data_IF_041840802638
#
_entry.id   IF_041840802638
#
_cell.length_a   1.000
_cell.length_b   1.000
_cell.length_c   1.000
_cell.angle_alpha   90.00
_cell.angle_beta   90.00
_cell.angle_gamma   90.00
#
_symmetry.space_group_name_H-M   'P 1'
#
loop_
_entity.id
_entity.type
_entity.pdbx_description
1 polymer ?
#
# COMPACT_ATOMS: atom_id res chain seq x y z
N UNK A 1 -14.11 -60.48 -15.02
CA UNK A 1 -13.12 -59.60 -15.80
C UNK A 1 -13.56 -58.51 -16.47
N UNK A 2 -13.73 -57.37 -15.95
CA UNK A 2 -14.84 -56.14 -16.76
C UNK A 2 -13.54 -55.72 -17.44
N UNK A 3 -13.83 -55.94 -18.67
CA UNK A 3 -13.36 -55.49 -20.39
C UNK A 3 -14.14 -53.49 -20.41
N UNK A 4 -13.05 -52.94 -20.09
CA UNK A 4 -13.56 -51.18 -20.72
C UNK A 4 -13.45 -51.66 -21.78
N UNK A 5 -14.51 -51.48 -22.87
CA UNK A 5 -14.46 -51.25 -24.15
C UNK A 5 -14.36 -49.78 -24.40
N UNK A 6 -13.14 -49.41 -24.95
CA UNK A 6 -12.54 -47.94 -25.07
C UNK A 6 -12.92 -47.46 -26.18
N UNK A 7 -14.19 -47.15 -25.84
CA UNK A 7 -14.89 -46.44 -27.65
C UNK A 7 -14.17 -45.03 -27.22
N UNK A 8 -13.94 -44.46 -28.51
CA UNK A 8 -13.24 -42.84 -28.43
C UNK A 8 -14.63 -41.87 -28.51
N UNK A 9 -15.85 -42.46 -28.34
CA UNK A 9 -16.87 -41.56 -27.91
C UNK A 9 -16.59 -41.43 -26.55
N UNK A 10 -16.43 -42.22 -25.87
CA UNK A 10 -16.55 -42.33 -24.31
C UNK A 10 -15.37 -41.47 -23.71
N UNK A 11 -14.00 -41.35 -24.29
CA UNK A 11 -13.36 -40.39 -24.13
C UNK A 11 -13.58 -38.85 -24.04
N UNK A 12 -14.34 -38.67 -25.45
CA UNK A 12 -15.04 -37.44 -25.80
C UNK A 12 -16.14 -36.74 -24.76
N UNK A 13 -16.94 -37.91 -24.46
CA UNK A 13 -17.43 -37.24 -23.80
C UNK A 13 -16.80 -36.69 -22.02
N UNK A 14 -16.10 -37.29 -21.66
CA UNK A 14 -15.68 -37.69 -20.09
C UNK A 14 -14.58 -36.18 -20.61
N UNK A 15 -13.83 -36.02 -21.57
CA UNK A 15 -13.20 -34.61 -22.05
C UNK A 15 -14.60 -33.43 -21.91
N UNK A 16 -15.45 -33.38 -22.68
CA UNK A 16 -16.01 -32.26 -23.00
C UNK A 16 -16.64 -31.98 -21.20
N UNK A 17 -16.85 -32.97 -20.93
CA UNK A 17 -17.63 -33.05 -19.34
C UNK A 17 -17.22 -32.58 -18.23
N UNK A 18 -15.55 -32.65 -18.40
CA UNK A 18 -14.34 -32.38 -17.76
C UNK A 18 -14.30 -31.08 -17.70
N UNK A 19 -14.22 -30.78 -19.66
CA UNK A 19 -13.94 -29.27 -19.95
C UNK A 19 -15.18 -27.92 -19.80
N UNK A 20 -16.05 -29.00 -19.13
CA UNK A 20 -17.12 -27.71 -19.01
C UNK A 20 -17.46 -27.38 -17.32
N UNK A 21 -17.13 -28.47 -16.59
CA UNK A 21 -16.75 -28.02 -15.17
C UNK A 21 -15.82 -27.46 -14.95
N UNK A 22 -14.65 -27.60 -15.55
CA UNK A 22 -12.96 -26.74 -15.21
C UNK A 22 -13.55 -25.27 -15.79
N UNK A 23 -14.44 -24.76 -17.02
CA UNK A 23 -14.36 -23.48 -17.14
C UNK A 23 -15.43 -22.69 -16.42
N UNK A 24 -16.68 -23.50 -15.74
CA UNK A 24 -17.41 -22.61 -15.05
C UNK A 24 -16.64 -22.53 -13.85
N UNK A 25 -15.81 -23.22 -13.26
CA UNK A 25 -14.66 -22.78 -12.23
C UNK A 25 -13.70 -22.15 -12.05
N UNK A 26 -13.34 -22.14 -13.39
CA UNK A 26 -12.54 -20.54 -13.67
C UNK A 26 -13.13 -19.60 -13.86
N UNK A 27 -14.85 -19.50 -14.07
CA UNK A 27 -15.34 -18.16 -14.39
C UNK A 27 -15.69 -17.74 -13.27
N UNK A 28 -16.17 -18.89 -12.32
CA UNK A 28 -16.57 -18.65 -11.22
C UNK A 28 -15.57 -17.97 -10.09
N UNK A 29 -14.42 -18.50 -10.49
CA UNK A 29 -13.46 -18.19 -9.38
C UNK A 29 -12.71 -16.98 -9.94
N UNK A 30 -13.29 -16.32 -11.21
CA UNK A 30 -12.54 -15.31 -11.81
C UNK A 30 -13.62 -14.06 -11.64
N UNK A 31 -14.80 -14.38 -11.52
CA UNK A 31 -15.85 -13.37 -11.37
C UNK A 31 -15.49 -12.82 -9.73
N UNK A 32 -15.33 -14.11 -8.46
CA UNK A 32 -14.65 -13.92 -7.15
C UNK A 32 -13.26 -12.80 -7.08
N UNK A 33 -12.56 -13.11 -7.88
CA UNK A 33 -11.13 -12.39 -8.44
C UNK A 33 -11.37 -11.55 -8.07
N UNK A 34 -12.41 -10.64 -9.53
CA UNK A 34 -12.79 -9.09 -9.87
C UNK A 34 -13.59 -8.85 -8.72
N UNK A 35 -14.36 -9.65 -8.22
CA UNK A 35 -15.37 -9.00 -7.32
C UNK A 35 -14.48 -8.62 -5.81
N UNK A 36 -13.62 -9.05 -5.51
CA UNK A 36 -12.41 -9.25 -4.23
C UNK A 36 -11.59 -7.99 -4.54
N UNK A 37 -11.15 -8.29 -5.91
CA UNK A 37 -10.26 -7.09 -6.59
C UNK A 37 -10.96 -5.51 -6.31
N UNK A 38 -12.23 -5.18 -6.63
CA UNK A 38 -12.77 -4.03 -6.22
C UNK A 38 -13.10 -3.63 -4.95
N UNK A 39 -12.98 -4.81 -3.83
CA UNK A 39 -12.89 -4.54 -2.31
C UNK A 39 -11.29 -4.34 -2.09
N UNK A 40 -10.24 -5.07 -2.70
CA UNK A 40 -8.89 -4.28 -2.32
C UNK A 40 -8.90 -3.11 -2.25
N UNK A 41 -8.25 -2.51 -1.41
CA UNK A 41 -7.62 -1.09 -0.85
C UNK A 41 -6.58 -0.81 -2.09
N UNK A 42 -7.10 -0.05 -2.78
CA UNK A 42 -5.94 0.86 -3.73
C UNK A 42 -4.67 0.64 -3.38
N UNK A 43 -3.86 -0.31 -3.64
CA UNK A 43 -2.61 -0.43 -3.19
C UNK A 43 -2.03 -1.48 -2.52
N UNK A 44 -2.78 -2.85 -2.07
CA UNK A 44 -2.89 -3.99 -1.42
C UNK A 44 -1.87 -5.21 -2.37
N UNK A 45 -1.55 -4.95 -3.73
CA UNK A 45 -0.75 -5.56 -4.59
C UNK A 45 0.60 -5.29 -5.21
N UNK A 46 0.91 -3.58 -5.32
CA UNK A 46 1.95 -3.14 -5.92
C UNK A 46 2.92 -2.34 -4.82
N UNK A 47 3.13 -2.86 -4.16
CA UNK A 47 4.00 -2.18 -3.22
C UNK A 47 4.40 -0.81 -4.11
N UNK A 48 5.25 0.37 -2.70
CA UNK A 48 4.82 1.88 -2.82
C UNK A 48 4.97 2.80 -3.72
N UNK A 49 5.62 1.92 -4.79
CA UNK A 49 6.12 2.64 -6.30
C UNK A 49 4.15 2.43 -7.09
N UNK A 50 3.44 1.51 -6.55
CA UNK A 50 2.17 1.65 -7.54
C UNK A 50 0.92 2.93 -6.71
N UNK A 51 1.12 2.85 -5.81
CA UNK A 51 0.24 4.23 -5.11
C UNK A 51 0.80 5.37 -5.29
N UNK A 52 2.07 5.83 -5.16
CA UNK A 52 2.81 6.81 -5.18
C UNK A 52 2.87 7.46 -6.62
N UNK A 53 2.81 6.07 -7.60
CA UNK A 53 2.96 6.36 -8.73
C UNK A 53 2.30 7.55 -9.93
N UNK A 54 0.69 7.24 -9.06
CA UNK A 54 -0.60 7.64 -9.69
C UNK A 54 -0.93 8.76 -8.84
N UNK A 55 -0.01 9.36 -7.65
CA UNK A 55 -0.16 10.65 -7.42
C UNK A 55 0.35 11.56 -7.60
N UNK A 56 -0.10 12.03 -9.29
CA UNK A 56 0.29 13.16 -9.39
C UNK A 56 -0.38 14.35 -9.56
N UNK A 57 -1.74 14.64 -8.90
CA UNK A 57 -2.31 15.97 -8.95
C UNK A 57 -1.86 16.57 -7.82
N UNK A 58 -2.60 18.16 -8.17
CA UNK A 58 -1.82 18.91 -6.82
C UNK A 58 -2.87 18.73 -5.85
N UNK A 59 -3.29 17.78 -5.59
CA UNK A 59 -4.33 17.74 -4.60
C UNK A 59 -3.00 17.45 -3.38
N UNK A 60 -4.39 17.58 -2.07
CA UNK A 60 -3.81 17.84 -0.77
C UNK A 60 -3.16 16.15 -0.33
N UNK A 61 -4.66 15.52 -0.30
CA UNK A 61 -4.30 14.02 -0.23
C UNK A 61 -2.92 13.24 -0.91
N UNK A 62 -2.84 13.80 -1.99
CA UNK A 62 -1.79 13.43 -3.19
C UNK A 62 -0.20 14.08 -3.09
N UNK A 63 -0.28 15.25 -2.19
CA UNK A 63 1.00 15.75 -1.80
C UNK A 63 1.65 15.12 -0.37
N UNK A 64 0.57 14.86 -0.05
CA UNK A 64 0.91 13.87 1.70
C UNK A 64 0.88 12.33 0.76
N UNK A 65 0.54 11.94 -0.02
CA UNK A 65 0.86 10.44 -0.94
C UNK A 65 2.30 10.64 -1.36
N UNK A 66 2.98 11.37 -1.92
CA UNK A 66 3.97 11.92 -2.48
C UNK A 66 5.18 12.05 -1.11
N UNK A 67 5.09 12.84 0.10
CA UNK A 67 5.76 12.54 1.06
C UNK A 67 6.01 10.86 1.92
N UNK A 68 5.13 10.88 1.87
CA UNK A 68 5.09 9.71 3.11
C UNK A 68 5.28 8.13 1.92
N UNK A 69 5.18 8.43 0.82
CA UNK A 69 5.16 7.54 -0.51
C UNK A 69 4.36 6.48 0.03
N UNK A 70 3.05 6.71 0.43
CA UNK A 70 2.25 5.69 1.40
C UNK A 70 0.73 6.64 1.24
N UNK A 71 -0.08 5.65 0.56
CA UNK A 71 -1.15 6.08 0.93
C UNK A 71 -2.13 6.29 1.64
N UNK A 72 -3.14 6.87 1.95
CA UNK A 72 -3.72 6.69 3.35
C UNK A 72 -4.66 5.60 3.49
N UNK A 73 -4.93 4.78 2.44
CA UNK A 73 -5.29 3.26 2.84
C UNK A 73 -4.49 2.35 3.51
N UNK A 74 -3.06 2.71 2.64
CA UNK A 74 -2.01 1.78 2.78
C UNK A 74 -1.83 1.91 4.25
N UNK A 75 -1.96 3.42 4.88
CA UNK A 75 -1.35 3.45 6.24
C UNK A 75 -2.31 2.74 7.51
N UNK A 76 -3.93 2.84 6.86
CA UNK A 76 -4.97 2.44 7.93
C UNK A 76 -4.54 0.70 7.89
N UNK A 77 -4.14 0.12 6.43
CA UNK A 77 -4.06 -1.38 6.15
C UNK A 77 -3.06 -1.79 7.16
N UNK A 78 -1.76 -0.90 7.25
CA UNK A 78 -0.64 -1.22 7.84
C UNK A 78 -0.37 -0.90 9.76
N UNK A 79 -1.84 0.26 10.19
CA UNK A 79 -2.33 -0.10 11.64
C UNK A 79 -2.85 -0.53 11.66
N UNK A 80 -3.41 -1.62 11.02
CA UNK A 80 -4.98 -2.44 11.26
C UNK A 80 -6.08 -1.16 11.82
N UNK A 81 -6.32 0.09 11.48
CA UNK A 81 -7.63 0.52 11.81
C UNK A 81 -8.27 0.87 10.87
N UNK A 82 -9.42 1.44 11.16
CA UNK A 82 -10.62 2.31 10.14
C UNK A 82 -10.76 3.66 9.88
N UNK A 83 -11.44 4.36 9.12
CA UNK A 83 -11.30 5.17 8.47
C UNK A 83 -11.83 6.53 9.94
N UNK A 84 -12.54 5.68 10.41
CA UNK A 84 -13.67 6.47 11.79
C UNK A 84 -12.94 6.07 12.76
N UNK A 85 -11.66 5.35 13.30
CA UNK A 85 -10.99 5.69 14.09
C UNK A 85 -10.37 6.60 14.84
N UNK A 86 -10.43 6.92 16.22
CA UNK A 86 -9.75 8.16 16.59
C UNK A 86 -8.60 8.05 17.01
N UNK A 87 -7.36 9.22 16.82
CA UNK A 87 -6.42 9.68 17.25
C UNK A 87 -5.63 8.48 18.19
N UNK A 88 -6.65 8.78 19.12
CA UNK A 88 -5.62 7.61 20.50
C UNK A 88 -5.64 6.02 19.77
N UNK A 89 -6.62 5.94 19.37
CA UNK A 89 -6.39 4.67 18.68
C UNK A 89 -5.84 4.43 17.69
N UNK A 90 -5.48 5.06 16.54
CA UNK A 90 -4.16 5.01 15.93
C UNK A 90 -2.81 5.26 16.58
N UNK A 91 -2.62 5.65 17.93
CA UNK A 91 -1.24 5.59 18.95
C UNK A 91 -1.24 4.34 19.26
N UNK A 92 -2.36 4.06 19.57
CA UNK A 92 -2.40 2.80 20.31
C UNK A 92 -1.77 1.73 19.52
N UNK A 93 -2.39 1.58 18.24
CA UNK A 93 -1.66 0.56 17.24
C UNK A 93 -0.96 0.57 16.70
N UNK A 94 -0.13 1.80 16.56
CA UNK A 94 1.16 2.24 16.24
C UNK A 94 2.08 1.47 17.51
N UNK A 95 1.98 2.31 18.25
CA UNK A 95 2.84 1.66 19.53
C UNK A 95 3.18 0.30 19.81
N UNK A 96 1.50 -0.58 19.69
CA UNK A 96 1.90 -1.79 19.81
C UNK A 96 2.42 -2.91 18.34
N UNK A 97 2.46 -1.99 17.51
CA UNK A 97 3.05 -2.73 16.27
C UNK A 97 4.81 -2.13 16.14
N UNK A 98 5.10 -1.18 16.24
CA UNK A 98 6.12 -0.60 16.68
C UNK A 98 7.25 -1.40 17.84
N UNK A 99 6.66 -1.51 18.77
CA UNK A 99 6.87 -2.46 19.92
C UNK A 99 7.31 -3.83 19.62
N UNK A 100 6.34 -4.29 18.84
CA UNK A 100 6.26 -5.56 18.24
C UNK A 100 7.31 -5.89 17.36
N UNK A 101 8.05 -5.15 16.37
CA UNK A 101 8.77 -4.93 15.27
C UNK A 101 10.25 -4.24 15.89
N UNK A 102 10.32 -4.10 17.13
CA UNK A 102 11.85 -3.22 17.66
C UNK A 102 12.47 -4.49 17.44
N UNK A 103 13.58 -3.83 16.92
CA UNK A 103 15.51 -4.80 17.12
C UNK A 103 15.35 -5.65 18.94
N UNK A 104 14.71 -7.12 18.50
CA UNK A 104 15.45 -7.78 19.71
C UNK A 104 16.65 -7.39 20.40
N UNK A 105 15.98 -7.36 21.96
CA UNK A 105 17.34 -7.32 23.03
C UNK A 105 18.49 -7.99 22.40
N UNK A 106 19.68 -7.33 22.37
CA UNK A 106 21.43 -7.91 22.21
C UNK A 106 21.21 -8.87 23.45
N UNK A 107 21.62 -10.32 22.02
CA UNK A 107 21.61 -11.48 23.53
C UNK A 107 22.93 -11.24 24.44
N UNK A 108 22.89 -10.78 25.55
CA UNK A 108 24.07 -11.21 26.32
C UNK A 108 24.87 -11.86 26.14
N UNK A 109 24.78 -13.25 25.44
CA UNK A 109 25.75 -13.79 24.93
C UNK A 109 24.93 -14.88 24.32
N UNK A 110 26.06 -15.45 23.05
CA UNK A 110 25.62 -16.26 21.97
C UNK A 110 25.21 -17.77 23.21
N UNK A 111 23.75 -17.95 23.57
CA UNK A 111 23.40 -19.15 23.85
C UNK A 111 23.22 -20.23 22.77
N UNK A 112 24.17 -21.18 23.01
CA UNK A 112 24.52 -22.45 21.88
C UNK A 112 22.92 -23.36 22.23
N UNK A 113 22.18 -23.22 21.10
CA UNK A 113 20.82 -24.33 21.27
C UNK A 113 19.28 -23.70 21.50
N UNK A 114 19.50 -22.53 21.75
CA UNK A 114 17.75 -21.35 21.69
C UNK A 114 17.90 -21.03 19.96
N UNK A 115 16.51 -21.16 20.26
CA UNK A 115 15.79 -20.80 18.56
C UNK A 115 16.28 -19.12 18.39
N UNK A 116 16.78 -18.88 16.96
CA UNK A 116 17.24 -17.27 17.07
C UNK A 116 16.21 -16.69 17.33
N UNK A 117 16.62 -15.32 17.80
CA UNK A 117 15.60 -14.12 18.14
C UNK A 117 14.62 -13.97 16.83
N UNK A 118 13.43 -13.74 16.98
CA UNK A 118 12.65 -13.25 15.78
C UNK A 118 13.72 -12.01 14.97
N UNK A 119 13.73 -12.35 13.96
CA UNK A 119 14.60 -11.25 12.77
C UNK A 119 13.78 -9.93 13.34
N UNK A 120 14.10 -8.92 13.65
CA UNK A 120 14.06 -7.74 13.48
C UNK A 120 14.17 -7.00 12.03
N UNK A 121 13.44 -6.20 11.53
CA UNK A 121 13.01 -5.32 9.83
C UNK A 121 13.00 -3.99 10.34
N UNK A 122 14.15 -3.31 9.96
CA UNK A 122 14.32 -1.86 9.93
C UNK A 122 13.00 -1.31 9.26
N UNK A 123 13.16 -2.41 7.60
CA UNK A 123 11.68 -1.90 6.86
C UNK A 123 10.57 -1.68 7.46
N UNK A 124 9.99 -2.86 8.28
CA UNK A 124 9.03 -2.83 8.56
C UNK A 124 8.64 -2.05 9.93
N UNK A 125 9.49 -1.50 10.85
CA UNK A 125 9.34 -0.43 11.38
C UNK A 125 9.18 0.45 10.83
N UNK A 126 10.29 0.81 10.01
CA UNK A 126 10.21 2.15 9.18
C UNK A 126 8.64 2.20 8.10
N UNK A 127 8.13 1.43 8.26
CA UNK A 127 6.72 1.45 7.24
C UNK A 127 5.31 1.93 8.73
N UNK A 128 5.77 1.36 9.74
CA UNK A 128 4.74 1.63 10.99
C UNK A 128 4.93 2.81 11.19
N UNK A 129 5.99 3.51 11.48
CA UNK A 129 6.18 4.73 11.60
C UNK A 129 5.57 5.98 10.09
N UNK A 130 6.03 5.52 8.99
CA UNK A 130 5.24 6.17 8.19
C UNK A 130 4.11 6.20 8.40
N UNK A 131 3.26 4.85 7.84
CA UNK A 131 1.89 4.93 8.38
C UNK A 131 1.51 6.05 9.34
N UNK A 132 1.81 6.03 10.38
CA UNK A 132 1.24 7.14 11.43
C UNK A 132 1.54 8.25 11.23
N UNK A 133 2.47 8.59 10.88
CA UNK A 133 2.64 10.13 10.27
C UNK A 133 2.34 10.44 8.84
N UNK A 134 1.22 9.80 7.99
CA UNK A 134 0.81 9.70 7.01
C UNK A 134 -0.70 10.13 7.83
N UNK A 135 -1.04 9.32 8.59
CA UNK A 135 -2.70 9.68 8.74
C UNK A 135 -2.50 10.56 9.83
N UNK A 136 -1.74 11.36 10.64
CA UNK A 136 -1.37 12.15 11.49
C UNK A 136 -1.49 13.37 11.05
N UNK A 137 -1.01 13.60 9.27
CA UNK A 137 -1.04 14.88 8.40
C UNK A 137 -2.40 14.49 8.05
N UNK A 138 -2.86 13.79 7.82
CA UNK A 138 -4.27 13.93 7.10
C UNK A 138 -5.48 14.51 8.31
N UNK A 139 -5.32 13.89 9.38
CA UNK A 139 -5.74 14.65 10.46
C UNK A 139 -6.26 15.88 10.94
N UNK A 140 -4.56 16.42 10.91
CA UNK A 140 -4.17 17.67 10.59
C UNK A 140 -4.70 18.50 9.64
N UNK A 141 -4.57 18.08 8.30
CA UNK A 141 -4.97 18.74 7.42
C UNK A 141 -6.55 18.81 7.33
N UNK A 142 -7.54 17.76 8.04
CA UNK A 142 -9.03 17.45 8.33
C UNK A 142 -9.51 18.94 9.56
N UNK A 143 -8.51 18.81 10.20
CA UNK A 143 -8.71 19.89 11.54
C UNK A 143 -8.51 21.70 10.87
N UNK A 144 -7.99 21.33 9.59
CA UNK A 144 -8.23 22.97 9.04
C UNK A 144 -6.32 23.90 9.49
N UNK A 145 -5.34 22.99 10.17
CA UNK A 145 -3.96 23.65 10.72
C UNK A 145 -3.42 23.78 9.21
N UNK A 146 -3.34 23.84 8.25
CA UNK A 146 -3.23 24.53 6.86
C UNK A 146 -3.53 24.67 5.90
N UNK A 147 -3.93 26.01 6.53
CA UNK A 147 -4.50 27.57 6.10
C UNK A 147 -3.52 28.49 6.30
N UNK A 148 -2.65 28.46 7.39
CA UNK A 148 -1.79 29.18 7.33
C UNK A 148 -0.41 29.62 6.70
N UNK A 149 -0.20 28.94 5.42
CA UNK A 149 0.60 29.15 4.39
C UNK A 149 0.41 29.37 2.97
N UNK A 150 0.08 30.89 2.90
CA UNK A 150 0.31 31.68 1.72
C UNK A 150 -0.31 31.20 0.56
N UNK A 151 -1.38 32.34 -0.12
CA UNK A 151 -1.59 32.18 -1.41
C UNK A 151 -0.18 32.39 -2.17
N UNK A 152 -0.32 31.77 -3.28
CA UNK A 152 0.48 32.30 -4.46
C UNK A 152 0.70 33.35 -4.99
N UNK A 153 1.84 34.44 -5.01
CA UNK A 153 1.98 35.59 -5.87
C UNK A 153 1.53 35.22 -7.32
N UNK A 154 0.35 35.66 -7.64
CA UNK A 154 0.00 36.11 -8.89
C UNK A 154 0.63 37.44 -9.09
N UNK A 155 1.19 37.32 -9.97
CA UNK A 155 1.73 38.96 -11.11
C UNK A 155 2.50 39.96 -10.59
N UNK A 156 3.57 39.74 -11.03
CA UNK A 156 4.76 41.04 -11.06
C UNK A 156 4.67 40.87 -12.44
N UNK A 157 4.31 41.82 -13.57
CA UNK A 157 4.93 41.55 -14.87
C UNK A 157 5.54 43.09 -14.84
N UNK A 158 6.75 42.86 -15.61
CA UNK A 158 7.71 43.80 -15.86
C UNK A 158 8.33 45.03 -15.46
N UNK A 159 9.91 45.01 -15.29
CA UNK A 159 10.50 46.36 -16.37
C UNK A 159 11.99 45.34 -15.91
N UNK A 160 12.87 45.89 -16.60
CA UNK A 160 14.11 46.20 -16.85
C UNK A 160 15.22 45.65 -17.33
N UNK A 161 15.66 45.46 -18.44
CA UNK A 161 16.82 45.76 -19.39
C UNK A 161 17.91 44.72 -18.67
N UNK A 162 18.49 43.99 -19.95
CA UNK A 162 19.40 43.29 -20.37
C UNK A 162 20.66 44.15 -20.92
N UNK A 163 21.81 44.29 -20.10
CA UNK A 163 22.62 45.25 -20.93
C UNK A 163 23.70 43.99 -21.90
N UNK A 164 23.89 44.32 -23.26
CA UNK A 164 24.63 43.61 -23.91
C UNK A 164 25.97 42.75 -23.92
N UNK A 165 26.39 41.62 -24.09
CA UNK A 165 27.78 41.35 -24.38
C UNK A 165 28.82 41.99 -24.53
N UNK A 166 30.41 41.98 -23.67
CA UNK A 166 31.44 42.67 -23.84
C UNK A 166 31.97 42.15 -24.88
N UNK A 167 32.54 43.22 -25.75
CA UNK A 167 33.22 42.48 -26.96
C UNK A 167 34.73 42.86 -26.94
N UNK A 168 35.53 41.42 -26.54
CA UNK A 168 37.01 41.42 -26.85
C UNK A 168 37.41 40.23 -27.31
#
# INVERSE_FOLDING_TARGET
MVRLSSSPKVIVQIAVAGAKILGKAFYAAGKQAVANAKYRPTGAAGGDAAGVGHATSGSLTDRLTREHRMTADEARLILNVKKEDTAERILQHYEHLFKANSPPAAPAKPASGRQAPPAHSHYLQSKVVRARERLDAELKAELGEDVAAAPPPAEAQQTGSTPPPPSS
#
